data_IF_354510363687
#
_entry.id   IF_354510363687
#
_cell.length_a   1.000
_cell.length_b   1.000
_cell.length_c   1.000
_cell.angle_alpha   90.00
_cell.angle_beta   90.00
_cell.angle_gamma   90.00
#
_symmetry.space_group_name_H-M   'P 1'
#
loop_
_entity.id
_entity.type
_entity.pdbx_description
1 polymer ?
#
# COMPACT_ATOMS: atom_id res chain seq x y z
N UNK A 1 3.89 -34.96 80.14
CA UNK A 1 3.30 -33.78 79.85
C UNK A 1 4.81 -33.11 79.96
N UNK A 2 4.96 -32.02 78.45
CA UNK A 2 5.58 -32.10 77.65
C UNK A 2 6.62 -31.48 77.00
N UNK A 3 6.62 -32.18 75.69
CA UNK A 3 8.08 -32.16 74.71
C UNK A 3 7.39 -30.74 73.69
N UNK A 4 9.06 -29.91 73.51
CA UNK A 4 8.40 -28.90 73.15
C UNK A 4 9.20 -28.99 71.59
N UNK A 5 8.93 -29.19 70.82
CA UNK A 5 9.57 -29.05 69.39
C UNK A 5 9.73 -27.69 68.69
N UNK A 6 10.92 -27.09 68.36
CA UNK A 6 11.25 -25.57 67.65
C UNK A 6 10.94 -26.23 66.69
N UNK A 7 10.00 -25.60 65.41
CA UNK A 7 9.76 -25.57 63.92
C UNK A 7 10.91 -24.98 63.73
N UNK A 8 11.97 -25.03 62.67
CA UNK A 8 12.74 -23.97 61.86
C UNK A 8 12.05 -23.75 60.62
N UNK A 9 11.68 -21.98 60.77
CA UNK A 9 10.72 -22.07 59.18
C UNK A 9 12.07 -21.64 58.29
N UNK A 10 12.30 -22.30 56.93
CA UNK A 10 13.35 -21.83 56.07
C UNK A 10 12.48 -21.06 55.10
N UNK A 11 12.86 -19.55 55.32
CA UNK A 11 12.82 -19.23 53.91
C UNK A 11 13.20 -18.76 52.78
N UNK A 12 12.65 -19.76 51.78
CA UNK A 12 13.28 -20.01 50.98
C UNK A 12 12.45 -18.79 49.65
N UNK A 13 14.06 -17.89 49.56
CA UNK A 13 13.99 -16.59 48.88
C UNK A 13 14.03 -17.01 47.36
N UNK A 14 12.71 -17.41 46.21
CA UNK A 14 12.65 -17.16 45.40
C UNK A 14 12.86 -16.25 44.69
N UNK A 15 13.88 -16.08 43.76
CA UNK A 15 15.12 -14.88 43.40
C UNK A 15 13.99 -14.83 41.61
N UNK A 16 12.80 -13.82 41.70
CA UNK A 16 12.28 -14.11 40.69
C UNK A 16 12.91 -12.80 39.84
N UNK A 17 13.88 -14.05 38.84
CA UNK A 17 14.97 -13.44 37.27
C UNK A 17 13.56 -13.10 36.35
N UNK A 18 13.42 -11.73 36.26
CA UNK A 18 12.39 -11.24 35.59
C UNK A 18 12.66 -11.13 34.51
N UNK A 19 12.33 -12.31 33.12
CA UNK A 19 12.51 -12.09 31.67
C UNK A 19 13.49 -11.06 31.12
N UNK A 20 14.70 -10.90 30.86
CA UNK A 20 15.38 -9.54 29.99
C UNK A 20 14.16 -9.86 28.74
N UNK A 21 13.98 -8.48 28.71
CA UNK A 21 13.05 -8.21 27.46
C UNK A 21 14.53 -7.88 26.98
N UNK A 22 14.39 -8.99 25.34
CA UNK A 22 15.35 -8.75 24.40
C UNK A 22 15.44 -7.83 23.48
N UNK A 23 15.61 -7.17 22.94
CA UNK A 23 15.82 -5.73 22.23
C UNK A 23 16.10 -6.43 21.18
N UNK A 24 15.20 -6.19 19.81
CA UNK A 24 14.88 -6.69 18.53
C UNK A 24 16.53 -5.75 17.79
N UNK A 25 17.44 -6.00 17.35
CA UNK A 25 18.21 -5.62 16.56
C UNK A 25 17.79 -4.48 15.77
N UNK A 26 18.62 -3.14 15.68
CA UNK A 26 17.89 -2.68 14.31
C UNK A 26 17.92 -3.60 12.94
N UNK A 27 17.21 -2.54 12.12
CA UNK A 27 16.88 -3.07 10.70
C UNK A 27 17.77 -1.92 9.81
N UNK A 28 19.05 -2.52 9.31
CA UNK A 28 19.97 -1.84 8.52
C UNK A 28 19.39 -1.71 7.10
N UNK A 29 18.52 -2.49 6.42
CA UNK A 29 18.17 -3.14 5.09
C UNK A 29 16.76 -2.82 4.90
N UNK A 30 15.86 -2.44 3.65
CA UNK A 30 14.76 -2.80 3.50
C UNK A 30 14.86 -4.27 2.49
N UNK A 31 14.01 -5.02 2.42
CA UNK A 31 14.34 -5.98 1.58
C UNK A 31 12.83 -5.66 0.73
N UNK A 32 12.69 -5.25 -0.24
CA UNK A 32 12.02 -4.75 -1.34
C UNK A 32 12.27 -5.64 -2.69
N UNK A 33 10.68 -6.39 -2.85
CA UNK A 33 10.68 -7.54 -3.81
C UNK A 33 9.49 -6.30 -4.69
N UNK A 34 9.77 -5.99 -6.08
CA UNK A 34 8.90 -5.66 -6.91
C UNK A 34 8.73 -6.66 -7.96
N UNK A 35 7.05 -6.66 -8.05
CA UNK A 35 6.24 -7.90 -9.00
C UNK A 35 6.05 -7.11 -9.80
N UNK A 36 4.80 -7.93 -10.25
CA UNK A 36 3.82 -7.38 -11.57
C UNK A 36 4.06 -7.27 -12.93
N UNK A 37 3.15 -6.79 -13.99
CA UNK A 37 3.61 -6.56 -15.40
C UNK A 37 4.56 -5.86 -15.65
N UNK A 38 4.09 -5.45 -17.08
CA UNK A 38 5.14 -4.85 -17.92
C UNK A 38 5.10 -3.09 -17.42
N UNK A 39 3.95 -2.82 -16.90
CA UNK A 39 4.44 -1.15 -16.20
C UNK A 39 5.15 -0.76 -15.14
N UNK A 40 5.22 -2.50 -14.17
CA UNK A 40 6.18 -2.35 -12.97
C UNK A 40 7.38 -2.78 -13.48
N UNK A 41 7.53 -3.33 -14.80
CA UNK A 41 9.20 -4.12 -15.45
C UNK A 41 9.95 -2.27 -16.01
N UNK A 42 9.06 -1.40 -15.99
CA UNK A 42 9.17 -0.52 -16.91
C UNK A 42 9.43 -0.08 -18.04
N UNK A 43 8.93 -1.14 -18.97
CA UNK A 43 8.41 -0.82 -20.14
C UNK A 43 8.13 -0.12 -20.78
N UNK A 44 9.16 1.12 -21.97
CA UNK A 44 8.82 1.68 -22.13
C UNK A 44 9.66 3.09 -21.57
N UNK A 45 10.38 2.58 -20.60
CA UNK A 45 11.06 4.12 -19.89
C UNK A 45 12.43 3.33 -20.32
N UNK A 46 13.24 2.44 -21.51
CA UNK A 46 15.00 2.88 -21.86
C UNK A 46 15.27 1.94 -20.81
N UNK A 47 16.34 1.28 -22.00
CA UNK A 47 16.91 0.15 -21.03
C UNK A 47 16.70 -0.95 -20.47
N UNK A 48 15.70 -1.61 -20.90
CA UNK A 48 15.34 -2.76 -21.01
C UNK A 48 15.77 -4.10 -21.40
N UNK A 49 15.87 -4.92 -20.47
CA UNK A 49 16.77 -6.16 -20.19
C UNK A 49 15.96 -7.47 -20.07
N UNK A 50 16.45 -8.63 -20.80
CA UNK A 50 15.97 -9.59 -20.60
C UNK A 50 14.75 -9.65 -21.55
N UNK A 51 13.88 -10.91 -21.37
CA UNK A 51 12.84 -11.13 -21.69
C UNK A 51 11.59 -10.69 -21.17
N UNK A 52 11.66 -10.43 -19.81
CA UNK A 52 10.71 -9.91 -18.98
C UNK A 52 10.87 -8.31 -19.12
N UNK A 53 11.68 -8.00 -19.93
CA UNK A 53 12.05 -6.51 -19.84
C UNK A 53 11.97 -5.51 -18.99
N UNK A 54 12.62 -5.47 -18.29
CA UNK A 54 13.44 -4.84 -16.99
C UNK A 54 13.91 -3.91 -17.11
N UNK A 55 13.64 -2.37 -17.00
CA UNK A 55 14.05 -1.50 -16.97
C UNK A 55 14.71 -0.94 -16.10
N UNK A 56 15.89 -0.33 -16.43
CA UNK A 56 16.49 0.63 -14.90
C UNK A 56 15.66 1.70 -14.60
N UNK A 57 14.97 2.55 -15.82
CA UNK A 57 14.15 3.57 -15.56
C UNK A 57 12.76 3.38 -14.61
N UNK A 58 12.36 2.03 -14.41
CA UNK A 58 11.33 1.20 -13.54
C UNK A 58 11.35 1.96 -12.37
N UNK A 59 9.91 2.26 -11.91
CA UNK A 59 10.12 3.23 -10.88
C UNK A 59 10.32 2.28 -9.41
N UNK A 60 10.14 0.73 -9.38
CA UNK A 60 10.95 0.27 -8.63
C UNK A 60 12.26 0.14 -7.99
N UNK A 61 12.69 0.46 -9.63
CA UNK A 61 14.46 0.77 -9.73
C UNK A 61 14.79 1.55 -9.54
N UNK A 62 13.79 2.90 -9.51
CA UNK A 62 14.31 3.94 -9.57
C UNK A 62 13.92 4.41 -7.62
N UNK A 63 13.44 3.86 -7.41
CA UNK A 63 12.66 3.84 -5.97
C UNK A 63 14.18 3.38 -5.25
N UNK A 64 14.45 1.99 -5.23
CA UNK A 64 15.94 2.03 -4.88
C UNK A 64 17.07 2.26 -5.04
N UNK A 65 16.91 2.40 -5.95
CA UNK A 65 18.26 3.61 -6.32
C UNK A 65 18.65 5.37 -5.72
N UNK A 66 17.56 5.62 -5.31
CA UNK A 66 17.54 6.75 -4.05
C UNK A 66 18.20 6.23 -2.82
N UNK A 67 18.77 5.58 -2.36
CA UNK A 67 19.12 4.48 -1.33
C UNK A 67 19.73 3.56 -1.34
N UNK A 68 21.39 3.29 -2.42
CA UNK A 68 21.29 1.86 -2.66
C UNK A 68 22.28 0.93 -1.38
N UNK A 69 22.26 1.95 -0.68
CA UNK A 69 22.75 1.70 0.72
C UNK A 69 22.03 0.35 1.60
N UNK A 70 20.57 1.10 1.56
CA UNK A 70 19.60 0.79 2.57
C UNK A 70 18.57 -0.22 1.82
N UNK A 71 18.68 -0.03 0.47
CA UNK A 71 17.33 -1.14 -0.14
C UNK A 71 18.36 -2.73 -0.78
N UNK A 72 17.83 -3.59 -0.57
CA UNK A 72 17.84 -4.66 -1.19
C UNK A 72 16.56 -4.86 -2.12
N UNK A 73 16.99 -4.61 -3.67
CA UNK A 73 15.61 -5.00 -4.53
C UNK A 73 15.83 -5.82 -4.84
N UNK A 74 14.58 -6.67 -4.93
CA UNK A 74 14.50 -7.84 -6.27
C UNK A 74 13.62 -7.82 -7.01
N UNK A 75 13.96 -7.31 -8.54
CA UNK A 75 13.05 -7.28 -9.37
C UNK A 75 12.44 -8.22 -10.01
N UNK A 76 11.14 -8.89 -10.14
CA UNK A 76 10.57 -9.89 -10.55
C UNK A 76 9.61 -9.44 -11.27
N UNK A 77 9.18 -8.44 -11.36
CA UNK A 77 8.28 -7.65 -12.79
C UNK A 77 8.28 -8.18 -13.98
N UNK A 78 7.67 -8.51 -15.31
CA UNK A 78 7.49 -9.42 -16.29
C UNK A 78 6.84 -8.54 -17.33
N UNK A 79 7.06 -8.30 -18.23
CA UNK A 79 5.81 -7.45 -19.53
C UNK A 79 5.13 -8.83 -20.37
N UNK A 80 3.75 -8.48 -19.87
CA UNK A 80 3.10 -9.62 -20.13
C UNK A 80 2.01 -10.69 -19.83
N UNK A 81 2.81 -10.14 -17.93
CA UNK A 81 2.17 -11.32 -16.40
C UNK A 81 0.62 -10.74 -16.40
N UNK A 82 0.09 -11.67 -16.53
CA UNK A 82 -1.39 -11.83 -15.77
C UNK A 82 -1.22 -12.34 -14.64
N UNK A 83 -2.71 -12.13 -13.31
CA UNK A 83 -2.58 -12.44 -12.49
C UNK A 83 -2.24 -14.19 -11.79
N UNK A 84 -2.53 -14.99 -12.96
CA UNK A 84 -1.71 -16.26 -12.75
C UNK A 84 -0.11 -16.78 -12.96
N UNK A 85 0.39 -15.48 -13.94
CA UNK A 85 1.84 -15.49 -13.98
C UNK A 85 2.80 -14.78 -12.46
N UNK A 86 1.64 -14.18 -11.79
CA UNK A 86 2.89 -13.56 -10.90
C UNK A 86 2.78 -15.21 -10.01
N UNK A 87 2.22 -16.19 -9.67
CA UNK A 87 2.18 -17.23 -8.74
C UNK A 87 4.08 -17.53 -8.92
N UNK A 88 4.53 -17.38 -10.19
CA UNK A 88 5.60 -17.78 -10.34
C UNK A 88 6.97 -16.21 -9.70
N UNK A 89 6.22 -15.23 -9.87
CA UNK A 89 7.38 -14.06 -9.14
C UNK A 89 7.16 -14.34 -7.83
N UNK A 90 6.02 -14.94 -6.70
CA UNK A 90 5.76 -14.95 -5.22
C UNK A 90 7.53 -15.75 -5.21
N UNK A 91 8.01 -16.50 -5.14
CA UNK A 91 8.77 -17.02 -5.32
C UNK A 91 9.97 -16.82 -4.20
N UNK A 92 10.13 -15.21 -4.58
CA UNK A 92 11.00 -14.48 -4.37
C UNK A 92 10.52 -13.71 -3.48
N UNK A 93 9.01 -13.96 -2.87
CA UNK A 93 9.13 -12.93 -1.16
C UNK A 93 9.35 -14.14 -0.03
N UNK A 94 9.75 -13.58 1.09
CA UNK A 94 10.46 -14.33 2.17
C UNK A 94 9.38 -13.63 3.20
N UNK A 95 9.36 -14.37 4.60
CA UNK A 95 9.51 -13.68 5.68
C UNK A 95 10.04 -12.46 6.32
N UNK A 96 10.81 -12.14 5.89
CA UNK A 96 12.18 -11.20 6.11
C UNK A 96 11.44 -9.82 5.28
N UNK A 97 10.69 -10.32 3.71
CA UNK A 97 10.55 -9.09 2.60
C UNK A 97 9.68 -7.64 3.20
N UNK A 98 9.69 -6.89 3.44
CA UNK A 98 9.59 -5.33 3.94
C UNK A 98 8.43 -4.59 3.00
N UNK A 99 8.70 -4.60 1.73
CA UNK A 99 8.26 -4.14 0.92
C UNK A 99 8.00 -4.38 -0.27
N UNK A 100 6.60 -4.86 -0.76
CA UNK A 100 6.47 -5.34 -2.01
C UNK A 100 5.52 -4.66 -2.82
N UNK A 101 6.06 -4.16 -3.91
CA UNK A 101 4.82 -3.56 -5.02
C UNK A 101 4.28 -4.06 -6.24
N UNK A 102 3.05 -4.08 -6.49
CA UNK A 102 2.49 -4.75 -7.34
C UNK A 102 1.87 -3.97 -8.46
N UNK A 103 1.82 -4.03 -9.57
CA UNK A 103 0.92 -3.97 -11.15
C UNK A 103 0.19 -4.90 -12.04
N UNK A 104 -0.83 -5.38 -11.98
CA UNK A 104 -1.38 -6.42 -12.61
C UNK A 104 -2.65 -5.85 -12.81
N UNK A 105 -2.93 -7.10 -13.44
CA UNK A 105 -4.85 -7.43 -14.09
C UNK A 105 -4.99 -6.23 -15.38
N UNK A 106 -3.87 -5.80 -16.01
CA UNK A 106 -4.25 -5.22 -17.76
C UNK A 106 -4.36 -6.47 -18.60
N UNK A 107 -3.18 -7.24 -18.33
CA UNK A 107 -2.98 -8.26 -19.57
C UNK A 107 -4.24 -9.59 -19.02
N UNK A 108 -4.46 -9.84 -17.65
CA UNK A 108 -6.33 -10.96 -17.96
C UNK A 108 -7.38 -10.34 -18.47
N UNK A 109 -7.16 -8.98 -19.06
CA UNK A 109 -8.56 -8.62 -20.11
C UNK A 109 -7.42 -8.53 -21.48
N UNK A 110 -6.53 -8.78 -21.66
CA UNK A 110 -5.60 -8.23 -23.07
C UNK A 110 -6.19 -7.42 -24.15
N UNK A 111 -5.96 -5.62 -22.89
CA UNK A 111 -6.23 -4.74 -23.08
C UNK A 111 -5.50 -4.22 -24.65
N UNK A 112 -4.15 -4.61 -24.34
CA UNK A 112 -3.62 -4.35 -25.35
C UNK A 112 -3.39 -5.13 -26.96
N UNK A 113 -4.39 -6.01 -26.76
CA UNK A 113 -4.49 -7.34 -27.40
C UNK A 113 -5.85 -6.33 -28.60
N UNK A 114 -6.69 -6.24 -27.82
CA UNK A 114 -7.76 -5.48 -28.38
C UNK A 114 -7.49 -4.23 -29.15
N UNK A 115 -6.53 -3.44 -28.47
CA UNK A 115 -5.93 -1.77 -29.05
C UNK A 115 -5.13 -2.50 -30.45
N UNK A 116 -4.66 -3.74 -30.62
CA UNK A 116 -3.91 -3.87 -32.38
C UNK A 116 -5.41 -3.89 -33.02
N UNK A 117 -6.61 -4.85 -32.67
CA UNK A 117 -7.87 -5.29 -33.39
C UNK A 117 -8.72 -4.40 -33.86
N UNK A 118 -8.52 -3.52 -32.56
CA UNK A 118 -9.79 -1.89 -33.35
C UNK A 118 -8.97 -0.78 -33.44
N UNK A 119 -7.69 -0.90 -34.50
CA UNK A 119 -7.37 -0.16 -34.89
C UNK A 119 -8.53 0.61 -36.27
N UNK A 120 -8.65 2.01 -36.57
CA UNK A 120 -9.19 2.60 -37.60
C UNK A 120 -10.00 3.63 -37.37
N UNK A 121 -11.31 3.75 -38.26
CA UNK A 121 -11.59 4.97 -37.86
C UNK A 121 -12.96 4.41 -37.52
N UNK A 122 -13.21 2.99 -37.46
CA UNK A 122 -15.13 2.63 -37.04
C UNK A 122 -14.48 1.41 -36.74
N UNK A 123 -15.09 0.80 -35.36
CA UNK A 123 -14.87 -0.71 -34.98
C UNK A 123 -15.19 -1.72 -36.11
N UNK A 124 -14.71 -2.56 -36.15
CA UNK A 124 -15.04 -3.85 -37.40
C UNK A 124 -15.38 -4.71 -36.04
N UNK A 125 -16.27 -5.63 -36.83
CA UNK A 125 -17.20 -7.21 -35.85
C UNK A 125 -15.86 -7.54 -34.91
N UNK A 126 -14.40 -7.94 -35.81
CA UNK A 126 -13.40 -8.38 -34.59
C UNK A 126 -13.12 -7.29 -33.34
N UNK A 127 -12.59 -6.38 -33.73
CA UNK A 127 -13.18 -5.03 -32.80
C UNK A 127 -13.97 -5.38 -31.42
N UNK A 128 -15.19 -5.31 -31.91
CA UNK A 128 -16.86 -5.50 -31.04
C UNK A 128 -16.76 -6.84 -30.23
N UNK A 129 -16.38 -7.92 -31.20
CA UNK A 129 -15.78 -8.94 -29.86
C UNK A 129 -14.40 -9.11 -29.18
N UNK A 130 -13.42 -8.33 -29.23
CA UNK A 130 -12.49 -8.42 -28.51
C UNK A 130 -12.69 -7.45 -27.40
N UNK A 131 -13.79 -6.01 -27.37
CA UNK A 131 -14.60 -5.54 -26.57
C UNK A 131 -15.92 -6.32 -25.68
N UNK A 132 -15.69 -7.26 -26.15
CA UNK A 132 -17.09 -7.76 -25.83
C UNK A 132 -16.04 -8.99 -24.79
N UNK A 133 -15.06 -9.65 -25.12
CA UNK A 133 -14.01 -10.42 -24.42
C UNK A 133 -13.58 -9.67 -23.14
N UNK A 134 -13.28 -8.24 -23.39
CA UNK A 134 -12.96 -7.34 -22.09
C UNK A 134 -14.16 -7.70 -21.10
N UNK A 135 -15.27 -7.35 -21.33
CA UNK A 135 -16.08 -7.45 -20.15
C UNK A 135 -16.31 -8.55 -19.55
N UNK A 136 -16.24 -9.87 -20.72
CA UNK A 136 -16.93 -11.02 -19.23
C UNK A 136 -15.53 -11.30 -18.82
N UNK A 137 -14.31 -11.02 -19.17
CA UNK A 137 -12.98 -10.97 -18.35
C UNK A 137 -13.10 -10.28 -17.04
N UNK A 138 -13.83 -9.06 -17.11
CA UNK A 138 -13.55 -8.05 -16.02
C UNK A 138 -14.82 -9.33 -14.87
N UNK A 139 -15.64 -9.36 -15.06
CA UNK A 139 -16.04 -10.01 -14.13
C UNK A 139 -15.76 -11.13 -13.58
N UNK A 140 -14.29 -11.69 -13.61
CA UNK A 140 -13.58 -12.60 -13.45
C UNK A 140 -12.19 -11.90 -12.27
N UNK A 141 -11.88 -11.22 -12.95
CA UNK A 141 -10.57 -10.81 -12.52
C UNK A 141 -10.68 -9.57 -10.78
N UNK A 142 -11.98 -9.76 -10.27
CA UNK A 142 -11.95 -9.50 -8.76
C UNK A 142 -11.43 -10.95 -7.84
N UNK A 143 -11.90 -11.82 -8.32
CA UNK A 143 -11.50 -13.47 -7.48
C UNK A 143 -10.04 -13.71 -7.84
N UNK A 144 -9.71 -13.12 -8.93
CA UNK A 144 -8.23 -13.36 -9.08
C UNK A 144 -7.46 -12.75 -8.35
N UNK A 145 -7.79 -11.73 -8.03
CA UNK A 145 -6.85 -10.50 -7.45
C UNK A 145 -6.64 -10.58 -6.22
N UNK A 146 -8.21 -11.08 -5.40
CA UNK A 146 -8.30 -11.19 -4.20
C UNK A 146 -7.12 -12.73 -3.49
N UNK A 147 -7.51 -13.45 -4.40
CA UNK A 147 -6.61 -15.32 -4.50
C UNK A 147 -4.92 -14.58 -4.34
N UNK A 148 -4.64 -13.42 -5.49
CA UNK A 148 -3.39 -13.38 -6.01
C UNK A 148 -2.81 -12.42 -4.76
N UNK A 149 -3.51 -11.45 -4.20
CA UNK A 149 -3.26 -10.43 -3.01
C UNK A 149 -2.66 -11.38 -1.66
N UNK A 150 -4.03 -12.36 -1.65
CA UNK A 150 -3.63 -13.51 -0.06
C UNK A 150 -2.64 -14.15 -0.52
N UNK A 151 -2.07 -14.76 -1.72
CA UNK A 151 -0.81 -15.41 -1.54
C UNK A 151 0.35 -14.42 -1.76
N UNK A 152 0.76 -13.48 -1.79
CA UNK A 152 1.56 -12.31 -1.37
C UNK A 152 1.39 -12.37 -0.46
N UNK A 153 0.70 -12.07 0.11
CA UNK A 153 0.37 -12.01 1.96
C UNK A 153 0.98 -12.81 2.57
N UNK A 154 0.47 -14.04 2.38
CA UNK A 154 0.61 -15.62 2.37
C UNK A 154 3.11 -16.22 2.39
N UNK A 155 3.18 -15.46 1.74
CA UNK A 155 4.57 -15.84 1.52
C UNK A 155 5.16 -14.38 2.04
N UNK A 156 4.70 -13.08 2.37
CA UNK A 156 5.50 -11.77 2.64
C UNK A 156 4.41 -11.44 3.98
N UNK A 157 4.15 -12.13 5.28
CA UNK A 157 3.12 -12.08 6.00
C UNK A 157 3.32 -10.58 6.64
N UNK A 158 4.46 -9.95 6.84
CA UNK A 158 5.46 -9.08 7.37
C UNK A 158 5.59 -7.38 6.42
N UNK A 159 5.54 -7.85 5.28
CA UNK A 159 5.35 -6.92 4.31
C UNK A 159 3.90 -5.88 3.97
N UNK A 160 4.60 -4.56 3.98
CA UNK A 160 3.90 -3.95 3.24
C UNK A 160 3.66 -3.93 1.77
N UNK A 161 2.36 -4.09 1.27
CA UNK A 161 2.14 -4.28 -0.08
C UNK A 161 1.40 -3.07 -0.41
N UNK A 162 2.38 -2.54 -1.47
CA UNK A 162 1.54 -1.34 -2.08
C UNK A 162 1.12 -1.80 -3.47
N UNK A 163 -0.26 -1.88 -4.28
CA UNK A 163 -0.67 -2.52 -5.37
C UNK A 163 -0.71 -0.74 -6.38
N UNK A 164 0.09 -0.49 -7.57
CA UNK A 164 -0.13 0.64 -8.07
C UNK A 164 -0.95 0.34 -9.01
N UNK A 165 -1.91 1.19 -9.21
CA UNK A 165 -2.79 1.49 -10.77
C UNK A 165 -2.23 1.58 -11.39
N UNK A 166 -3.82 1.61 -12.73
CA UNK A 166 -2.90 2.56 -14.05
C UNK A 166 -3.59 3.83 -14.35
N UNK A 167 -3.05 4.37 -15.38
CA UNK A 167 -3.20 5.56 -15.35
C UNK A 167 -4.07 5.55 -17.03
N UNK A 168 -5.07 6.22 -16.93
CA UNK A 168 -5.74 6.92 -17.84
C UNK A 168 -5.28 6.91 -19.11
N UNK A 169 -5.29 5.78 -20.05
CA UNK A 169 -4.70 6.06 -21.36
C UNK A 169 -5.05 7.56 -22.08
N UNK A 170 -6.87 7.51 -22.00
CA UNK A 170 -6.84 8.92 -23.07
C UNK A 170 -7.66 9.43 -22.57
N UNK A 171 -7.82 9.46 -21.58
CA UNK A 171 -8.43 10.82 -20.72
C UNK A 171 -9.85 11.24 -21.23
N UNK A 172 -10.08 10.73 -21.93
CA UNK A 172 -11.32 11.46 -22.79
C UNK A 172 -11.22 11.96 -23.70
N UNK A 173 -10.31 11.99 -24.28
CA UNK A 173 -9.72 13.18 -25.54
C UNK A 173 -10.65 12.95 -26.69
N UNK A 174 -11.19 13.98 -27.62
CA UNK A 174 -12.02 13.78 -28.73
C UNK A 174 -11.55 13.62 -29.53
N UNK A 175 -10.03 13.83 -29.76
CA UNK A 175 -9.26 13.79 -30.68
C UNK A 175 -7.69 12.95 -30.31
N UNK A 176 -7.47 11.94 -30.93
CA UNK A 176 -5.97 11.40 -30.91
C UNK A 176 -4.97 11.10 -32.13
N UNK A 177 -4.29 12.25 -32.28
CA UNK A 177 -3.46 11.53 -33.73
C UNK A 177 -2.58 10.43 -33.36
N UNK A 178 -1.80 10.37 -31.88
CA UNK A 178 -0.65 9.93 -31.28
C UNK A 178 -1.35 8.41 -31.23
N UNK A 179 -2.89 7.83 -31.15
CA UNK A 179 -3.62 6.57 -31.49
C UNK A 179 -4.86 6.27 -32.07
N UNK A 180 -4.38 6.02 -33.29
CA UNK A 180 -5.85 5.95 -34.37
C UNK A 180 -6.36 4.78 -34.23
N UNK A 181 -7.30 4.90 -32.57
CA UNK A 181 -8.73 4.54 -32.15
C UNK A 181 -9.80 5.19 -32.72
N UNK A 182 -10.74 4.93 -32.55
CA UNK A 182 -12.24 5.44 -33.15
C UNK A 182 -12.62 5.19 -31.04
N UNK A 183 -13.15 7.01 -31.09
CA UNK A 183 -13.50 7.55 -30.03
C UNK A 183 -14.02 6.48 -28.65
N UNK A 184 -15.02 5.81 -29.13
CA UNK A 184 -15.76 4.59 -28.63
C UNK A 184 -14.69 4.10 -28.20
N UNK A 185 -14.07 3.79 -28.76
CA UNK A 185 -12.70 2.06 -28.65
C UNK A 185 -11.90 3.40 -27.41
N UNK A 186 -11.72 4.22 -27.31
CA UNK A 186 -10.45 4.97 -26.69
C UNK A 186 -11.72 4.93 -25.32
N UNK A 187 -12.91 5.75 -25.06
CA UNK A 187 -13.61 5.45 -24.01
C UNK A 187 -13.96 4.31 -23.52
N UNK A 188 -13.79 3.44 -24.25
CA UNK A 188 -14.35 2.18 -23.49
C UNK A 188 -12.47 1.75 -22.85
N UNK A 189 -11.56 1.97 -23.74
CA UNK A 189 -10.55 1.48 -22.67
C UNK A 189 -10.31 2.21 -21.41
N UNK A 190 -10.64 3.62 -21.05
CA UNK A 190 -10.75 4.33 -20.50
C UNK A 190 -11.42 3.64 -18.97
N UNK A 191 -12.66 3.42 -19.54
CA UNK A 191 -13.37 2.59 -18.83
C UNK A 191 -12.75 1.29 -18.08
N UNK A 192 -12.36 0.79 -19.04
CA UNK A 192 -11.67 -0.82 -18.64
C UNK A 192 -10.79 -0.54 -17.60
N UNK A 193 -9.79 0.82 -17.48
CA UNK A 193 -9.00 0.89 -16.94
C UNK A 193 -9.54 1.32 -15.46
N UNK A 194 -10.30 2.42 -15.55
CA UNK A 194 -10.91 2.24 -14.18
C UNK A 194 -11.66 1.34 -13.26
N UNK A 195 -12.60 0.48 -14.34
CA UNK A 195 -12.68 -0.81 -13.71
C UNK A 195 -11.87 -1.58 -12.99
N UNK A 196 -10.14 -1.96 -13.68
CA UNK A 196 -9.35 -2.59 -12.81
C UNK A 196 -8.90 -1.91 -11.57
N UNK A 197 -8.62 -0.73 -11.78
CA UNK A 197 -8.50 0.29 -10.71
C UNK A 197 -8.93 0.10 -9.76
N UNK A 198 -10.51 0.20 -9.80
CA UNK A 198 -11.41 0.29 -8.76
C UNK A 198 -11.91 -1.28 -8.55
N UNK A 199 -11.78 -2.33 -9.09
CA UNK A 199 -11.19 -3.83 -8.81
C UNK A 199 -9.83 -3.79 -7.66
N UNK A 200 -8.76 -3.36 -8.35
CA UNK A 200 -7.73 -3.42 -7.11
C UNK A 200 -7.96 -2.81 -5.88
N UNK A 201 -8.44 -1.52 -5.90
CA UNK A 201 -8.77 -1.19 -4.51
C UNK A 201 -9.43 -1.56 -3.79
N UNK A 202 -10.72 -2.60 -4.50
CA UNK A 202 -11.53 -2.79 -3.97
C UNK A 202 -11.44 -4.46 -3.21
N UNK A 203 -10.08 -4.79 -3.99
CA UNK A 203 -9.93 -6.75 -3.31
C UNK A 203 -8.29 -6.01 -2.38
N UNK A 204 -8.34 -4.95 -2.07
CA UNK A 204 -7.16 -4.50 -0.77
C UNK A 204 -7.56 -4.82 0.43
N UNK A 205 -6.99 -6.29 1.32
CA UNK A 205 -6.91 -6.28 2.29
C UNK A 205 -5.71 -5.85 3.67
N UNK A 206 -6.32 -6.27 4.88
CA UNK A 206 -5.28 -5.46 5.59
C UNK A 206 -3.77 -5.81 5.27
N UNK A 207 -2.69 -4.88 5.30
CA UNK A 207 -1.28 -4.62 4.95
C UNK A 207 -1.43 -4.74 3.51
N UNK A 208 -2.31 -4.05 2.47
CA UNK A 208 -2.35 -4.23 1.14
C UNK A 208 -3.23 -2.95 1.11
N UNK A 209 -2.19 -1.70 0.34
CA UNK A 209 -2.65 -0.39 0.42
C UNK A 209 -2.56 -0.20 -1.43
N UNK A 210 -3.77 0.18 -1.84
CA UNK A 210 -4.12 0.47 -3.21
C UNK A 210 -3.45 1.87 -3.66
N UNK A 211 -2.31 2.16 -4.59
CA UNK A 211 -1.86 3.29 -4.73
C UNK A 211 -2.35 3.72 -6.07
N UNK A 212 -3.20 4.74 -5.98
CA UNK A 212 -3.62 5.58 -6.95
C UNK A 212 -2.73 6.55 -8.35
N UNK A 213 -2.55 5.88 -9.27
CA UNK A 213 -1.88 6.65 -10.38
C UNK A 213 -2.07 7.57 -11.30
N UNK A 214 -3.90 7.56 -11.04
CA UNK A 214 -4.12 8.28 -12.02
C UNK A 214 -4.24 9.84 -12.01
N UNK A 215 -3.94 10.43 -10.62
CA UNK A 215 -3.67 11.73 -10.30
C UNK A 215 -2.73 12.56 -10.73
N UNK A 216 -1.32 11.39 -10.65
CA UNK A 216 0.10 12.61 -11.25
C UNK A 216 -0.16 12.35 -12.60
N UNK A 217 -1.07 11.13 -13.42
CA UNK A 217 -0.79 10.98 -14.80
C UNK A 217 -2.13 11.93 -15.32
N UNK A 218 -2.78 12.86 -14.52
CA UNK A 218 -3.57 13.67 -14.95
C UNK A 218 -3.51 14.70 -15.84
N UNK A 219 -3.55 14.70 -16.97
CA UNK A 219 -3.63 15.74 -18.29
C UNK A 219 -2.47 15.04 -19.12
N UNK A 220 -1.80 14.40 -19.11
CA UNK A 220 -0.38 13.38 -19.12
C UNK A 220 -0.69 11.88 -20.34
N UNK A 221 -2.52 11.44 -20.33
CA UNK A 221 -2.49 10.65 -20.98
C UNK A 221 -1.85 10.61 -22.35
N UNK A 222 -2.24 9.40 -23.43
CA UNK A 222 -1.53 9.19 -24.56
C UNK A 222 -1.90 10.57 -25.86
N UNK A 223 -2.93 11.42 -25.47
CA UNK A 223 -3.74 12.05 -26.34
C UNK A 223 -3.64 13.63 -26.13
N UNK A 224 -2.80 13.83 -24.52
CA UNK A 224 -2.27 15.11 -24.32
C UNK A 224 -1.05 15.26 -25.48
N UNK A 225 -1.21 17.03 -24.35
CA UNK A 225 0.48 17.95 -25.32
C UNK A 225 1.54 17.39 -24.68
N UNK A 226 1.48 16.99 -23.39
CA UNK A 226 2.38 16.73 -22.85
C UNK A 226 2.37 15.18 -22.07
N UNK A 227 2.58 14.05 -22.76
CA UNK A 227 2.33 12.88 -22.91
C UNK A 227 3.49 11.70 -22.41
N UNK A 228 3.16 11.03 -20.95
CA UNK A 228 3.58 10.39 -20.35
C UNK A 228 3.55 8.93 -20.73
N UNK A 229 1.99 8.56 -21.93
CA UNK A 229 2.15 7.54 -22.09
C UNK A 229 2.63 7.11 -23.69
N UNK A 230 2.94 6.38 -24.12
CA UNK A 230 4.06 6.51 -25.51
C UNK A 230 2.86 6.43 -26.68
N UNK A 231 3.05 6.70 -27.67
CA UNK A 231 1.73 6.30 -28.54
C UNK A 231 2.22 5.60 -29.68
N UNK A 232 1.94 5.42 -30.54
CA UNK A 232 1.98 5.09 -31.83
C UNK A 232 3.83 4.79 -32.39
N UNK A 233 4.62 5.81 -32.20
CA UNK A 233 5.87 6.09 -32.11
C UNK A 233 6.62 4.45 -31.10
N UNK A 234 5.63 4.05 -30.45
CA UNK A 234 6.37 2.44 -29.50
C UNK A 234 6.01 1.40 -29.99
N UNK A 235 5.36 1.69 -31.65
CA UNK A 235 4.71 0.34 -32.06
C UNK A 235 5.97 -0.69 -32.29
N UNK A 236 7.08 -0.50 -32.87
CA UNK A 236 8.11 -1.25 -33.43
C UNK A 236 8.93 -1.56 -32.26
N UNK A 237 8.75 -1.40 -30.70
CA UNK A 237 9.59 -1.18 -29.68
C UNK A 237 8.39 -2.27 -28.59
N UNK A 238 7.32 -2.30 -29.22
CA UNK A 238 6.14 -2.93 -28.46
C UNK A 238 5.56 -2.13 -27.16
N UNK A 239 6.34 -0.73 -27.37
CA UNK A 239 5.84 0.44 -25.79
C UNK A 239 4.70 1.14 -26.18
N UNK A 240 4.33 0.77 -27.16
CA UNK A 240 2.42 1.64 -27.10
C UNK A 240 1.55 1.35 -26.06
N UNK A 241 1.01 2.51 -25.44
CA UNK A 241 0.70 2.59 -24.54
C UNK A 241 0.93 1.96 -23.34
N UNK A 242 2.30 2.39 -22.92
CA UNK A 242 3.01 2.27 -21.77
C UNK A 242 3.66 3.30 -21.26
N UNK A 243 4.18 3.55 -19.93
CA UNK A 243 4.49 4.87 -19.39
C UNK A 243 6.11 5.21 -20.51
N UNK A 244 6.28 6.08 -20.56
CA UNK A 244 7.83 6.84 -20.90
C UNK A 244 8.09 6.89 -19.42
N UNK A 245 10.02 6.73 -20.15
CA UNK A 245 10.52 7.60 -18.27
C UNK A 245 10.02 8.67 -17.60
N UNK A 246 9.54 9.77 -18.35
CA UNK A 246 8.68 10.69 -17.54
C UNK A 246 7.52 9.81 -16.63
N UNK A 247 6.60 9.18 -17.40
CA UNK A 247 5.77 8.50 -16.57
C UNK A 247 6.02 7.54 -15.57
N UNK A 248 6.96 6.90 -15.83
CA UNK A 248 7.85 6.28 -14.49
C UNK A 248 8.34 7.25 -13.66
N UNK A 249 8.98 7.76 -13.97
CA UNK A 249 9.66 8.92 -12.50
C UNK A 249 8.61 9.88 -11.83
N UNK A 250 7.51 10.69 -12.80
CA UNK A 250 7.21 11.54 -12.45
C UNK A 250 5.42 11.22 -11.75
N UNK A 251 5.29 10.35 -12.54
CA UNK A 251 3.81 9.40 -12.41
C UNK A 251 4.19 7.92 -11.12
N UNK A 252 4.55 6.99 -11.56
CA UNK A 252 4.89 6.00 -10.68
C UNK A 252 5.28 6.16 -9.41
N UNK A 253 7.12 6.57 -9.93
CA UNK A 253 7.58 6.68 -8.82
C UNK A 253 7.28 7.81 -7.68
N UNK A 254 6.48 9.03 -7.68
CA UNK A 254 5.93 9.94 -7.07
C UNK A 254 5.15 9.34 -6.62
N UNK A 255 3.95 8.58 -7.16
CA UNK A 255 3.00 8.15 -6.29
C UNK A 255 3.29 7.21 -5.20
N UNK A 256 4.27 6.03 -5.50
CA UNK A 256 4.48 5.76 -5.02
C UNK A 256 5.48 5.94 -3.54
N UNK A 257 6.48 6.53 -3.56
CA UNK A 257 6.73 8.14 -2.60
C UNK A 257 6.10 8.47 -1.66
N UNK A 258 4.97 9.06 -2.13
CA UNK A 258 4.16 9.76 -1.65
C UNK A 258 2.71 8.46 -1.06
N UNK A 259 2.77 7.13 -1.13
CA UNK A 259 1.95 6.13 -0.58
C UNK A 259 2.82 5.49 0.21
N UNK A 260 4.42 5.17 0.48
CA UNK A 260 5.29 4.43 1.02
C UNK A 260 6.41 5.32 1.95
N UNK A 261 6.59 6.70 1.39
CA UNK A 261 7.55 7.05 1.61
C UNK A 261 8.58 7.59 0.74
N UNK A 262 9.90 7.96 0.98
CA UNK A 262 11.48 8.67 0.73
C UNK A 262 12.00 6.52 1.48
N UNK A 263 12.83 5.80 0.39
CA UNK A 263 13.63 4.75 1.40
C UNK A 263 13.98 4.77 2.57
N UNK A 264 14.43 6.08 3.40
CA UNK A 264 14.50 6.46 4.25
C UNK A 264 13.83 6.25 5.70
N UNK A 265 13.10 7.41 4.90
CA UNK A 265 11.78 7.47 5.50
C UNK A 265 10.96 5.84 6.37
N UNK A 266 11.31 5.00 4.77
CA UNK A 266 10.56 3.84 5.30
C UNK A 266 11.55 2.90 5.54
N UNK A 267 12.51 3.00 5.57
CA UNK A 267 13.70 2.21 7.05
C UNK A 267 13.04 2.75 8.31
N UNK A 268 13.01 3.99 8.36
CA UNK A 268 12.64 4.24 9.62
C UNK A 268 11.65 3.90 10.13
N UNK A 269 10.45 3.96 9.44
CA UNK A 269 9.56 3.32 9.75
C UNK A 269 9.77 1.74 10.31
N UNK A 270 10.47 1.01 10.29
CA UNK A 270 10.40 -0.09 10.08
C UNK A 270 11.66 -0.46 11.55
N UNK A 271 11.70 0.80 12.15
CA UNK A 271 12.53 0.34 13.27
C UNK A 271 11.72 -0.46 14.70
N UNK A 272 12.57 -0.76 15.30
CA UNK A 272 11.49 -1.40 16.70
C UNK A 272 11.66 0.29 17.40
N UNK A 273 10.31 -0.42 18.16
CA UNK A 273 9.96 0.74 18.74
C UNK A 273 11.28 0.96 19.96
N UNK A 274 11.64 2.22 20.07
CA UNK A 274 12.72 2.80 20.82
C UNK A 274 12.93 2.55 22.26
N UNK A 275 13.45 1.31 22.69
CA UNK A 275 13.81 0.84 24.09
C UNK A 275 13.34 2.14 25.22
N UNK A 276 12.06 2.64 26.15
CA UNK A 276 12.41 3.18 26.75
C UNK A 276 13.74 3.33 27.41
N UNK A 277 14.68 4.77 27.62
CA UNK A 277 15.75 4.82 28.21
C UNK A 277 15.41 4.70 29.40
N UNK A 278 16.48 3.31 30.45
CA UNK A 278 16.34 3.51 31.90
C UNK A 278 16.26 4.68 32.14
N UNK A 279 14.95 5.13 33.19
CA UNK A 279 14.98 5.77 33.92
C UNK A 279 15.58 6.01 35.05
N UNK A 280 16.65 7.28 34.54
CA UNK A 280 18.02 7.36 35.76
C UNK A 280 17.65 7.05 36.88
N UNK A 281 18.23 5.90 37.50
CA UNK A 281 18.24 5.63 39.05
C UNK A 281 17.73 6.55 39.69
N UNK A 282 16.49 6.83 40.84
CA UNK A 282 16.55 7.48 41.25
C UNK A 282 17.77 7.90 42.37
N UNK A 283 18.14 9.42 42.16
CA UNK A 283 19.01 9.98 42.70
C UNK A 283 19.11 9.51 44.28
N UNK A 284 20.77 8.98 44.43
CA UNK A 284 20.57 8.19 46.26
C UNK A 284 19.81 9.33 46.79
N UNK A 285 18.91 8.82 47.93
CA UNK A 285 18.39 9.62 49.00
C UNK A 285 19.54 10.96 49.61
N UNK A 286 19.30 12.48 49.56
CA UNK A 286 20.37 12.84 50.46
C UNK A 286 20.73 12.48 51.86
N UNK A 287 21.84 11.98 51.66
CA UNK A 287 22.14 11.95 53.86
C UNK A 287 21.31 12.85 54.63
N UNK A 288 20.99 12.31 55.84
CA UNK A 288 19.75 13.12 56.80
C UNK A 288 20.93 14.28 57.40
N UNK A 289 20.96 15.64 56.51
CA UNK A 289 21.27 16.62 57.65
C UNK A 289 20.54 16.83 59.04
N UNK A 290 21.31 16.94 59.66
CA UNK A 290 20.45 17.80 61.49
C UNK A 290 19.63 18.39 61.08
N UNK A 291 17.77 18.49 61.14
CA UNK A 291 17.12 20.08 61.51
C UNK A 291 16.80 20.02 62.55
N UNK A 292 17.86 21.03 63.34
CA UNK A 292 17.80 21.83 64.31
C UNK A 292 16.11 22.21 64.38
N UNK A 293 15.93 22.02 65.89
CA UNK A 293 14.01 22.08 66.33
C UNK A 293 13.96 23.89 66.05
N UNK A 294 12.74 24.05 65.47
CA UNK A 294 11.87 25.18 65.30
C UNK A 294 10.30 25.21 64.68
N UNK A 295 9.67 24.77 65.81
CA UNK A 295 8.00 24.89 65.38
C UNK A 295 7.59 25.79 65.24
N UNK A 296 6.13 25.65 64.30
CA UNK A 296 5.10 26.22 64.02
C UNK A 296 4.16 25.74 63.67
N UNK A 297 2.66 25.73 64.56
CA UNK A 297 1.63 24.85 63.51
C UNK A 297 1.00 25.00 62.46
N UNK A 298 -0.06 24.78 62.11
CA UNK A 298 -1.25 25.36 61.31
C UNK A 298 -1.18 23.97 60.16
N UNK A 299 -2.45 23.64 59.93
CA UNK A 299 -3.63 23.37 59.89
C UNK A 299 -3.90 23.31 58.77
N UNK A 300 -5.12 22.05 58.16
CA UNK A 300 -5.56 21.96 56.88
C UNK A 300 -6.91 22.74 56.71
N UNK A 301 -6.93 22.94 55.17
CA UNK A 301 -8.06 22.33 54.96
C UNK A 301 -7.95 21.94 53.66
N UNK A 302 -8.92 20.65 53.30
CA UNK A 302 -9.25 20.08 52.41
C UNK A 302 -10.66 20.76 52.05
N UNK A 303 -10.28 21.19 50.56
CA UNK A 303 -11.47 21.77 49.79
C UNK A 303 -11.75 21.10 48.45
N UNK A 304 -12.58 20.38 48.10
CA UNK A 304 -12.92 19.29 46.66
C UNK A 304 -13.69 20.48 46.18
N UNK A 305 -13.29 21.00 44.77
CA UNK A 305 -14.65 21.01 43.78
C UNK A 305 -13.95 20.79 42.62
N UNK A 306 -14.35 20.16 41.48
CA UNK A 306 -14.32 20.43 40.30
C UNK A 306 -14.06 18.78 39.18
N UNK A 307 -15.02 17.50 39.25
CA UNK A 307 -15.49 16.54 38.77
C UNK A 307 -16.58 16.88 38.42
N UNK A 308 -17.43 17.82 38.02
CA UNK A 308 -19.04 18.24 37.35
C UNK A 308 -19.03 17.95 36.19
N UNK A 309 -17.94 18.85 35.68
CA UNK A 309 -17.91 19.78 34.09
C UNK A 309 -17.72 18.87 32.81
N UNK A 310 -16.89 17.89 33.16
CA UNK A 310 -16.20 16.52 31.93
C UNK A 310 -17.43 15.16 31.76
N UNK A 311 -18.37 14.97 32.87
CA UNK A 311 -19.67 14.40 31.93
C UNK A 311 -20.47 14.60 31.28
N UNK A 312 -21.18 16.11 31.67
CA UNK A 312 -22.25 16.74 30.86
C UNK A 312 -22.16 16.65 29.50
N UNK A 313 -20.69 17.26 28.89
CA UNK A 313 -20.31 17.44 27.63
C UNK A 313 -20.41 16.49 26.54
N UNK A 314 -20.11 15.18 27.16
CA UNK A 314 -20.18 13.81 26.26
C UNK A 314 -21.41 13.34 26.27
N UNK A 315 -22.56 13.60 26.81
CA UNK A 315 -24.01 13.24 26.59
C UNK A 315 -24.25 13.70 25.85
N UNK A 316 -24.12 14.79 25.45
CA UNK A 316 -25.36 15.69 24.30
C UNK A 316 -24.55 15.42 22.88
N UNK A 317 -23.33 14.51 22.53
CA UNK A 317 -22.70 14.16 21.23
C UNK A 317 -23.22 12.94 21.05
N UNK A 318 -23.30 12.02 21.50
CA UNK A 318 -24.06 10.91 21.65
C UNK A 318 -25.10 10.81 20.78
N UNK A 319 -26.06 11.44 21.79
CA UNK A 319 -27.79 11.81 20.69
C UNK A 319 -27.60 12.24 19.85
N UNK A 320 -26.53 13.03 19.05
CA UNK A 320 -26.84 14.07 17.82
C UNK A 320 -26.48 12.81 16.90
N UNK A 321 -25.61 11.77 17.27
CA UNK A 321 -24.47 11.28 16.28
C UNK A 321 -25.53 10.36 15.72
N UNK A 322 -26.60 9.62 16.62
CA UNK A 322 -27.92 8.76 16.82
C UNK A 322 -28.74 8.70 15.69
N UNK A 323 -29.05 9.89 15.56
CA UNK A 323 -30.49 10.67 14.51
C UNK A 323 -29.81 10.62 13.60
N UNK A 324 -28.72 11.27 13.03
CA UNK A 324 -28.01 11.62 11.60
C UNK A 324 -27.53 10.22 11.33
N UNK A 325 -27.37 9.18 12.24
CA UNK A 325 -26.96 7.61 11.47
C UNK A 325 -28.67 6.71 11.18
N UNK A 326 -29.34 7.35 11.59
CA UNK A 326 -31.09 6.81 11.72
C UNK A 326 -31.85 7.55 10.15
N UNK A 327 -31.30 8.76 9.69
CA UNK A 327 -31.92 8.63 8.71
C UNK A 327 -31.56 9.09 6.94
N UNK A 328 -29.87 8.21 7.36
CA UNK A 328 -29.14 8.42 5.73
C UNK A 328 -29.13 6.50 5.46
N UNK A 329 -30.14 5.86 6.10
CA UNK A 329 -30.25 4.91 5.30
C UNK A 329 -31.03 4.52 4.27
N UNK A 330 -30.00 3.94 3.06
CA UNK A 330 -31.29 3.91 1.76
C UNK A 330 -31.99 2.83 2.06
N UNK A 331 -33.39 3.36 1.25
CA UNK A 331 -34.84 2.60 0.97
C UNK A 331 -34.21 1.33 0.43
N UNK A 332 -34.05 0.13 0.91
CA UNK A 332 -34.14 -0.69 0.39
C UNK A 332 -35.59 -1.16 -1.00
N UNK A 333 -35.16 -0.97 -2.41
CA UNK A 333 -36.39 -1.26 -3.29
C UNK A 333 -36.69 -2.57 -3.53
N UNK A 334 -38.21 -2.74 -2.59
CA UNK A 334 -38.60 -4.54 -3.37
C UNK A 334 -39.29 -3.74 -4.89
N UNK A 335 -38.41 -5.21 -5.43
CA UNK A 335 -39.05 -5.33 -7.19
C UNK A 335 -40.40 -6.14 -6.75
N UNK A 336 -41.77 -5.54 -6.68
CA UNK A 336 -42.89 -6.50 -6.91
C UNK A 336 -42.99 -6.91 -8.40
N UNK A 337 -42.78 -8.27 -8.73
CA UNK A 337 -42.89 -8.64 -9.90
C UNK A 337 -44.54 -8.90 -10.13
N UNK A 338 -44.67 -8.80 -11.36
CA UNK A 338 -46.23 -8.80 -11.98
C UNK A 338 -45.28 -8.78 -13.55
#
# INVERSE_FOLDING_TARGET
MKSIYVAAAAVVAAAFLAPGAATAAPVSTVDYVALGDSYASGLGAGGETGTCKVSTGAYATLWAAAAPDVVSLTQKSCAGATTADVATQIGALNDKTDLVTVTIGGNDLALLSAVRVCTGTTPTPACEEALSKIRDRLAELPGRLAGMFQAVKTAAPKAKVAVLGYPLPFEGAETCSRVPLPKAVRDFGDLAVTSVNDMLRAQAAPGVTYVDVTRPFAGHGVCSATPWIIGVEGLSAGTTLHPSAQGQTQGYLAALTAAVGTPQEFLAGLQPPASPSPSASPAASPSPTNLANGGNGGGLPVTGVNVWWLVGAGLALLLAGAILYRTLRPRRIEVVSG
#
